data_IF_151346572894
#
_entry.id   IF_151346572894
#
_cell.length_a   1.000
_cell.length_b   1.000
_cell.length_c   1.000
_cell.angle_alpha   90.00
_cell.angle_beta   90.00
_cell.angle_gamma   90.00
#
_symmetry.space_group_name_H-M   'P 1'
#
loop_
_entity.id
_entity.type
_entity.pdbx_description
1 polymer ?
#
# COMPACT_ATOMS: atom_id res chain seq x y z
N UNK A 1 -52.44 -33.38 50.21
CA UNK A 1 -51.84 -34.46 49.57
C UNK A 1 -50.03 -34.49 49.62
N UNK A 2 -49.63 -35.10 50.22
CA UNK A 2 -47.69 -35.55 50.01
C UNK A 2 -47.54 -36.03 48.50
N UNK A 3 -46.83 -35.88 47.89
CA UNK A 3 -45.35 -36.71 47.50
C UNK A 3 -44.58 -35.93 47.28
N UNK A 4 -43.39 -36.04 47.79
CA UNK A 4 -41.64 -35.95 48.07
C UNK A 4 -41.12 -36.99 47.17
N UNK A 5 -40.33 -36.74 45.92
CA UNK A 5 -38.71 -37.28 45.39
C UNK A 5 -38.45 -36.35 45.22
N UNK A 6 -37.17 -36.02 45.90
CA UNK A 6 -36.00 -36.97 45.70
C UNK A 6 -35.78 -37.59 44.66
N UNK A 7 -35.00 -37.15 43.89
CA UNK A 7 -33.85 -37.42 42.64
C UNK A 7 -32.83 -36.85 41.90
N UNK A 8 -31.92 -36.83 41.97
CA UNK A 8 -30.59 -36.25 41.00
C UNK A 8 -29.89 -34.92 41.34
N UNK A 9 -29.96 -35.44 42.48
CA UNK A 9 -28.02 -34.45 42.66
C UNK A 9 -26.72 -35.83 41.77
N UNK A 10 -26.81 -35.36 40.94
CA UNK A 10 -25.78 -36.91 40.34
C UNK A 10 -25.01 -36.26 38.82
N UNK A 11 -25.58 -35.17 38.42
CA UNK A 11 -24.95 -34.77 36.97
C UNK A 11 -24.13 -33.17 36.90
N UNK A 12 -23.27 -33.12 37.90
CA UNK A 12 -22.19 -31.70 37.87
C UNK A 12 -20.85 -32.37 38.12
N UNK A 13 -20.83 -33.37 38.45
CA UNK A 13 -19.21 -33.75 38.39
C UNK A 13 -18.71 -34.44 37.22
N UNK A 14 -19.72 -34.49 36.18
CA UNK A 14 -18.83 -34.88 34.72
C UNK A 14 -18.57 -33.74 34.38
N UNK A 15 -18.77 -32.49 34.04
CA UNK A 15 -18.52 -31.34 33.55
C UNK A 15 -17.15 -30.65 34.09
N UNK A 16 -16.69 -30.84 35.74
CA UNK A 16 -15.68 -30.88 36.05
C UNK A 16 -14.38 -31.76 35.74
N UNK A 17 -14.17 -32.94 35.06
CA UNK A 17 -13.17 -33.64 34.32
C UNK A 17 -12.98 -33.51 33.43
N UNK A 18 -13.60 -32.82 32.20
CA UNK A 18 -13.38 -32.30 30.46
C UNK A 18 -12.58 -30.83 30.36
N UNK A 19 -12.57 -30.46 31.99
CA UNK A 19 -11.55 -29.06 31.44
C UNK A 19 -9.97 -29.20 31.71
N UNK A 20 -10.14 -30.34 32.26
CA UNK A 20 -8.94 -30.54 32.86
C UNK A 20 -7.50 -31.50 31.75
N UNK A 21 -7.79 -31.33 30.21
CA UNK A 21 -7.22 -32.04 29.87
C UNK A 21 -6.40 -31.05 28.39
N UNK A 22 -6.86 -29.87 28.55
CA UNK A 22 -7.09 -29.01 27.33
C UNK A 22 -6.00 -27.76 28.02
N UNK A 23 -5.35 -28.53 28.55
CA UNK A 23 -3.94 -27.80 29.15
C UNK A 23 -2.58 -28.62 27.99
N UNK A 24 -2.56 -27.44 27.40
CA UNK A 24 -0.95 -27.99 26.68
C UNK A 24 -1.09 -27.16 24.94
N UNK A 25 -1.75 -25.93 24.86
CA UNK A 25 -1.28 -25.36 23.81
C UNK A 25 -1.76 -23.55 23.43
N UNK A 26 -2.09 -22.63 24.55
CA UNK A 26 -1.90 -21.38 25.14
C UNK A 26 -0.88 -20.58 25.22
N UNK A 27 0.57 -20.97 25.91
CA UNK A 27 1.34 -20.36 26.31
C UNK A 27 2.47 -20.59 26.41
N UNK A 28 2.88 -20.46 24.64
CA UNK A 28 4.45 -20.25 24.54
C UNK A 28 4.26 -19.45 23.07
N UNK A 29 3.88 -19.37 22.45
CA UNK A 29 3.07 -18.13 21.31
C UNK A 29 3.32 -16.89 21.55
N UNK A 30 3.12 -16.32 22.99
CA UNK A 30 2.88 -15.08 23.65
C UNK A 30 3.91 -14.39 24.11
N UNK A 31 5.20 -14.67 23.57
CA UNK A 31 6.52 -14.35 24.03
C UNK A 31 7.46 -13.82 23.13
N UNK A 32 7.36 -14.04 22.08
CA UNK A 32 8.07 -13.90 20.83
C UNK A 32 7.50 -12.73 20.25
N UNK A 33 6.24 -11.86 20.71
CA UNK A 33 5.88 -10.91 19.88
C UNK A 33 6.29 -9.50 20.30
N UNK A 34 7.83 -9.67 20.94
CA UNK A 34 8.17 -8.28 20.65
C UNK A 34 8.65 -7.74 19.34
N UNK A 35 7.72 -7.77 18.36
CA UNK A 35 8.40 -7.91 16.53
C UNK A 35 7.60 -6.33 16.25
N UNK A 36 8.22 -5.69 16.33
CA UNK A 36 8.19 -4.06 15.71
C UNK A 36 6.99 -3.68 15.06
N UNK A 37 6.01 -3.26 15.92
CA UNK A 37 4.47 -2.63 15.15
C UNK A 37 4.60 -2.15 14.05
N UNK A 38 3.77 -2.18 12.74
CA UNK A 38 3.94 -1.20 11.24
C UNK A 38 3.52 -0.33 12.15
N UNK A 39 3.60 0.91 10.80
CA UNK A 39 2.94 2.09 11.18
C UNK A 39 1.75 1.70 11.21
N UNK A 40 0.73 2.09 11.69
CA UNK A 40 -0.74 2.42 11.29
C UNK A 40 -0.84 3.25 10.19
N UNK A 41 -2.48 2.63 9.26
CA UNK A 41 -2.13 3.51 8.46
C UNK A 41 -3.28 5.06 8.52
N UNK A 42 -4.06 4.59 9.50
CA UNK A 42 -5.35 5.95 9.64
C UNK A 42 -4.01 6.80 10.89
N UNK A 43 -3.33 6.55 11.16
CA UNK A 43 -2.22 7.67 11.98
C UNK A 43 -1.55 8.99 11.35
N UNK A 44 -1.72 9.91 11.83
CA UNK A 44 -1.40 11.32 11.38
C UNK A 44 -0.17 11.15 10.54
N UNK A 45 0.97 10.73 10.85
CA UNK A 45 2.15 10.70 10.21
C UNK A 45 2.21 9.94 8.65
N UNK A 46 1.22 8.87 8.77
CA UNK A 46 0.62 8.28 7.41
C UNK A 46 -0.09 9.12 6.77
N UNK A 47 -0.92 10.24 7.28
CA UNK A 47 -1.56 11.05 6.74
C UNK A 47 -0.35 12.15 5.83
N UNK A 48 0.49 12.60 6.95
CA UNK A 48 1.63 13.47 6.24
C UNK A 48 2.19 13.29 5.40
N UNK A 49 2.67 11.97 5.15
CA UNK A 49 3.79 11.33 4.48
C UNK A 49 2.82 11.33 3.34
N UNK A 50 1.40 10.82 3.19
CA UNK A 50 0.63 10.78 1.65
C UNK A 50 0.69 12.18 0.69
N UNK A 51 0.10 13.12 2.09
CA UNK A 51 0.07 14.70 1.35
C UNK A 51 1.71 15.30 1.28
N UNK A 52 2.52 14.58 1.86
CA UNK A 52 3.65 15.35 1.37
C UNK A 52 4.16 14.75 0.22
N UNK A 53 3.61 13.27 -0.63
CA UNK A 53 4.42 12.38 -1.81
C UNK A 53 3.55 13.21 -2.47
N UNK A 54 2.07 13.32 -2.46
CA UNK A 54 1.06 13.80 -3.50
C UNK A 54 1.98 15.28 -3.75
N UNK A 55 2.33 16.45 -2.54
CA UNK A 55 3.04 17.34 -3.24
C UNK A 55 3.82 17.20 -4.03
N UNK A 56 4.78 16.56 -3.42
CA UNK A 56 6.19 16.01 -4.63
C UNK A 56 5.84 15.87 -6.04
N UNK A 57 5.06 14.94 -6.07
CA UNK A 57 4.55 14.32 -7.41
C UNK A 57 3.52 15.44 -8.20
N UNK A 58 2.83 16.66 -7.53
CA UNK A 58 2.41 17.91 -8.23
C UNK A 58 3.53 18.28 -8.93
N UNK A 59 4.55 18.93 -7.87
CA UNK A 59 6.22 19.25 -7.98
C UNK A 59 6.91 19.30 -9.80
N UNK A 60 6.47 17.40 -9.42
CA UNK A 60 6.92 16.99 -10.55
C UNK A 60 6.37 16.74 -11.69
N UNK A 61 5.17 17.14 -11.60
CA UNK A 61 4.48 17.09 -12.62
C UNK A 61 4.77 18.12 -13.43
N UNK A 62 4.74 19.23 -12.52
CA UNK A 62 4.72 21.06 -12.90
C UNK A 62 6.11 20.72 -13.56
N UNK A 63 7.12 20.38 -13.80
CA UNK A 63 8.98 20.58 -13.42
C UNK A 63 8.97 19.40 -15.56
N UNK A 64 8.13 18.82 -15.64
CA UNK A 64 8.39 18.00 -16.68
C UNK A 64 7.73 18.88 -17.77
N UNK A 65 6.99 18.95 -17.96
CA UNK A 65 6.77 19.92 -19.32
C UNK A 65 7.85 20.99 -19.76
N UNK A 66 8.62 21.61 -18.60
CA UNK A 66 9.11 22.57 -18.29
C UNK A 66 10.57 22.07 -19.02
N UNK A 67 10.80 20.93 -18.44
CA UNK A 67 12.51 19.97 -18.76
C UNK A 67 12.61 19.76 -20.07
N UNK A 68 11.21 19.49 -20.46
CA UNK A 68 10.90 19.12 -21.99
C UNK A 68 10.85 20.30 -23.08
N UNK A 69 10.37 21.50 -22.90
CA UNK A 69 10.61 22.32 -23.62
C UNK A 69 12.10 22.75 -23.72
N UNK A 70 12.54 23.29 -22.46
CA UNK A 70 13.84 23.99 -22.64
C UNK A 70 14.66 22.92 -22.49
N UNK A 71 14.92 21.64 -22.24
CA UNK A 71 15.81 20.48 -22.57
C UNK A 71 16.44 20.97 -21.36
N UNK A 72 16.23 21.19 -19.51
CA UNK A 72 16.61 21.17 -18.72
C UNK A 72 17.12 19.75 -17.51
N UNK A 73 17.76 19.21 -18.25
CA UNK A 73 18.03 18.38 -17.77
C UNK A 73 18.75 18.07 -16.28
N UNK A 74 18.75 18.22 -15.14
CA UNK A 74 18.88 18.39 -14.16
C UNK A 74 19.32 16.87 -13.42
N UNK A 75 20.91 16.55 -13.32
CA UNK A 75 21.11 15.30 -12.82
C UNK A 75 20.75 15.74 -11.31
N UNK A 76 20.45 16.60 -10.69
CA UNK A 76 19.98 16.53 -8.91
C UNK A 76 18.94 16.38 -8.75
N UNK A 77 17.92 17.12 -9.71
CA UNK A 77 16.45 16.58 -9.82
C UNK A 77 16.13 15.38 -9.96
N UNK A 78 16.74 14.86 -10.40
CA UNK A 78 17.05 12.90 -11.14
C UNK A 78 16.96 12.38 -9.86
N UNK A 79 18.31 12.70 -9.25
CA UNK A 79 18.77 11.66 -8.14
C UNK A 79 18.10 12.00 -6.88
N UNK A 80 17.26 13.70 -6.56
CA UNK A 80 16.57 13.92 -5.46
C UNK A 80 15.29 13.08 -5.67
N UNK A 81 14.52 12.62 -7.18
CA UNK A 81 13.48 12.03 -7.48
C UNK A 81 13.63 11.01 -6.84
N UNK A 82 14.87 10.04 -7.68
CA UNK A 82 14.72 8.77 -7.78
C UNK A 82 14.95 8.45 -5.86
N UNK A 83 15.74 8.92 -4.87
CA UNK A 83 15.71 8.93 -3.75
C UNK A 83 14.89 8.83 -3.22
N UNK A 84 13.79 10.04 -3.51
CA UNK A 84 13.09 10.61 -2.63
C UNK A 84 11.77 9.44 -2.61
N UNK A 85 11.78 8.15 -4.18
CA UNK A 85 10.59 7.56 -4.24
C UNK A 85 11.01 6.47 -3.88
N UNK A 86 12.36 5.95 -3.68
CA UNK A 86 13.09 4.65 -3.42
C UNK A 86 12.50 4.51 -1.42
N UNK A 87 12.58 5.82 -0.95
CA UNK A 87 12.64 6.28 0.87
C UNK A 87 10.70 6.13 0.38
N UNK A 88 9.91 6.51 -0.11
CA UNK A 88 8.22 6.67 -0.12
C UNK A 88 8.06 4.93 -0.65
N UNK A 89 8.52 3.91 -1.12
CA UNK A 89 8.44 2.57 -1.74
C UNK A 89 9.20 1.80 -0.12
N UNK A 90 10.00 2.03 0.56
CA UNK A 90 10.52 1.66 1.88
C UNK A 90 9.72 1.70 2.34
N UNK A 91 8.77 3.19 2.88
CA UNK A 91 7.90 3.51 3.90
C UNK A 91 6.37 2.66 3.53
N UNK A 92 6.42 2.47 2.31
CA UNK A 92 5.24 1.31 2.25
C UNK A 92 5.17 0.22 2.44
N UNK A 93 6.57 -0.76 2.56
CA UNK A 93 6.80 -1.75 3.21
C UNK A 93 6.43 -2.03 4.59
N UNK A 94 6.62 -0.94 5.33
CA UNK A 94 6.91 -0.60 6.97
C UNK A 94 5.35 -0.29 7.44
N UNK A 95 4.66 0.01 6.52
CA UNK A 95 2.67 0.57 6.81
C UNK A 95 2.00 -0.56 6.66
N UNK A 96 1.32 -0.89 7.71
CA UNK A 96 0.14 -2.13 8.07
C UNK A 96 -0.73 -1.52 6.71
N UNK A 97 -1.68 -3.13 6.33
CA UNK A 97 -2.87 -3.10 6.01
C UNK A 97 -4.01 -3.52 6.18
N UNK A 98 -5.46 -3.00 5.61
CA UNK A 98 -6.64 -2.96 6.40
C UNK A 98 -6.90 -4.55 5.66
N UNK A 99 -7.38 -5.24 6.59
CA UNK A 99 -7.96 -6.94 6.08
C UNK A 99 -9.83 -6.98 6.73
N UNK A 100 -10.68 -7.77 6.98
CA UNK A 100 -11.47 -7.56 7.01
C UNK A 100 -11.45 -7.49 8.76
N UNK A 101 -11.16 -8.38 9.44
CA UNK A 101 -10.81 -8.20 11.00
C UNK A 101 -10.00 -7.09 11.80
N UNK A 102 -9.60 -5.90 10.88
CA UNK A 102 -8.96 -4.86 11.28
C UNK A 102 -7.15 -4.50 10.80
N UNK A 103 -6.78 -3.96 11.68
CA UNK A 103 -5.77 -3.62 10.76
C UNK A 103 -4.36 -4.61 10.94
N UNK A 104 -3.94 -5.10 10.06
CA UNK A 104 -2.64 -6.09 10.51
C UNK A 104 -1.12 -5.23 10.41
N UNK A 105 -0.57 -4.94 11.47
CA UNK A 105 0.52 -4.52 11.88
C UNK A 105 2.16 -4.98 11.72
N UNK A 106 1.94 -7.12 11.75
CA UNK A 106 2.71 -7.28 11.60
C UNK A 106 3.86 -7.07 10.15
N UNK A 107 4.50 -6.62 9.72
CA UNK A 107 5.49 -6.39 9.12
C UNK A 107 5.57 -7.53 8.27
N UNK A 108 6.18 -8.43 8.66
CA UNK A 108 6.38 -9.98 7.74
C UNK A 108 5.36 -9.87 6.62
N UNK A 109 3.84 -10.09 7.01
CA UNK A 109 2.75 -10.51 6.63
C UNK A 109 2.36 -9.45 5.80
N UNK A 110 3.08 -8.31 6.32
CA UNK A 110 2.90 -7.00 5.73
C UNK A 110 3.15 -7.03 4.03
N UNK A 111 4.84 -6.99 4.50
CA UNK A 111 6.24 -7.33 3.24
C UNK A 111 5.69 -8.31 2.24
N UNK A 112 5.05 -9.50 2.93
CA UNK A 112 4.55 -11.22 2.17
C UNK A 112 3.42 -10.17 0.87
N UNK A 113 2.56 -9.44 1.50
CA UNK A 113 1.02 -9.35 0.93
C UNK A 113 1.61 -8.20 -0.21
N UNK A 114 2.65 -7.31 0.24
CA UNK A 114 3.08 -6.31 -0.54
C UNK A 114 3.39 -6.96 -2.14
N UNK A 115 4.99 -7.61 -1.21
CA UNK A 115 5.27 -8.01 -2.27
C UNK A 115 5.06 -8.94 -3.67
N UNK A 116 3.79 -9.41 -3.20
CA UNK A 116 2.85 -10.56 -4.25
C UNK A 116 2.27 -9.50 -5.09
N UNK A 117 1.26 -8.61 -4.80
CA UNK A 117 0.09 -7.26 -5.40
C UNK A 117 1.11 -6.06 -5.87
N UNK A 118 2.03 -5.73 -5.40
CA UNK A 118 2.16 -4.03 -5.35
C UNK A 118 3.72 -3.65 -6.13
N UNK A 119 4.63 -4.57 -5.23
CA UNK A 119 5.74 -4.72 -5.69
C UNK A 119 6.30 -4.62 -7.02
N UNK A 120 5.85 -6.03 -7.78
CA UNK A 120 6.39 -6.01 -8.86
C UNK A 120 6.17 -4.94 -10.27
N UNK A 121 5.10 -4.43 -9.79
CA UNK A 121 4.94 -3.01 -10.50
C UNK A 121 5.67 -1.69 -10.33
N UNK A 122 5.85 -1.56 -8.74
CA UNK A 122 6.83 -0.34 -8.64
C UNK A 122 8.05 -0.80 -8.63
N UNK A 123 8.83 -1.86 -8.47
CA UNK A 123 10.18 -2.33 -8.67
C UNK A 123 10.46 -2.20 -10.44
N UNK A 124 9.32 -2.82 -11.24
CA UNK A 124 9.79 -2.18 -12.65
C UNK A 124 9.76 -0.59 -12.85
N UNK A 125 9.06 -0.10 -12.60
CA UNK A 125 9.08 1.62 -12.21
C UNK A 125 10.38 1.83 -11.44
N UNK A 126 11.13 1.41 -10.57
CA UNK A 126 12.09 1.64 -10.27
C UNK A 126 13.49 1.19 -10.96
N UNK A 127 13.15 0.10 -11.26
CA UNK A 127 14.28 0.06 -12.64
C UNK A 127 13.82 1.10 -13.80
N UNK A 128 12.70 0.82 -14.32
CA UNK A 128 12.38 1.88 -15.29
C UNK A 128 13.61 3.34 -15.65
N UNK A 129 13.12 3.75 -13.72
CA UNK A 129 14.37 5.56 -13.96
C UNK A 129 15.55 5.08 -13.43
N UNK A 130 16.27 3.98 -13.03
CA UNK A 130 17.26 3.89 -13.05
C UNK A 130 17.93 3.57 -13.97
N UNK A 131 17.18 2.48 -15.07
CA UNK A 131 17.64 2.45 -16.44
C UNK A 131 18.05 3.83 -17.43
N UNK A 132 16.91 4.68 -17.16
CA UNK A 132 16.68 5.73 -17.64
C UNK A 132 17.80 7.03 -17.44
N UNK A 133 18.24 6.84 -15.75
CA UNK A 133 19.30 8.00 -15.39
C UNK A 133 20.84 6.81 -16.45
N UNK A 134 20.93 5.59 -16.47
CA UNK A 134 21.94 5.28 -16.48
C UNK A 134 22.24 5.47 -18.06
N UNK A 135 21.15 5.39 -18.64
CA UNK A 135 21.08 5.90 -20.20
C UNK A 135 21.38 7.15 -20.38
N UNK A 136 21.05 7.75 -19.33
CA UNK A 136 21.51 9.30 -19.88
C UNK A 136 23.49 9.95 -19.78
N UNK A 137 23.59 9.18 -18.27
CA UNK A 137 25.12 9.12 -17.84
C UNK A 137 25.79 8.14 -19.32
N UNK A 138 25.45 7.65 -19.84
CA UNK A 138 26.02 6.83 -20.87
C UNK A 138 26.26 7.73 -22.48
N UNK A 139 25.98 9.02 -22.21
CA UNK A 139 26.50 10.23 -23.33
C UNK A 139 26.24 8.78 -24.59
N UNK A 140 25.66 7.76 -24.95
CA UNK A 140 25.11 7.30 -26.37
C UNK A 140 23.91 8.18 -26.91
N UNK A 141 23.90 9.59 -27.34
CA UNK A 141 22.67 10.19 -28.00
C UNK A 141 22.30 10.16 -29.11
N UNK A 142 21.29 8.56 -29.03
CA UNK A 142 20.67 8.26 -30.13
C UNK A 142 19.55 8.78 -30.59
N UNK A 143 18.74 8.71 -31.38
CA UNK A 143 17.02 9.50 -31.62
C UNK A 143 16.38 8.75 -30.85
N UNK A 144 16.84 7.34 -31.12
CA UNK A 144 15.79 6.38 -30.01
C UNK A 144 16.42 6.10 -28.87
N UNK A 145 16.82 6.46 -28.15
CA UNK A 145 17.34 6.72 -26.99
C UNK A 145 16.56 7.55 -26.20
N UNK A 146 16.84 9.09 -27.39
CA UNK A 146 15.70 10.32 -26.56
C UNK A 146 14.17 9.86 -26.54
N UNK A 147 13.75 9.09 -27.24
CA UNK A 147 11.68 8.32 -27.52
C UNK A 147 11.42 7.68 -26.32
N UNK A 148 13.26 6.94 -26.23
CA UNK A 148 12.80 5.53 -24.78
C UNK A 148 12.60 6.74 -23.51
N UNK A 149 13.97 7.38 -23.61
CA UNK A 149 13.47 8.12 -21.59
C UNK A 149 12.33 9.23 -21.76
N UNK A 150 11.58 9.83 -22.67
CA UNK A 150 10.54 10.21 -23.10
C UNK A 150 9.34 9.06 -22.42
N UNK A 151 9.25 8.17 -23.19
CA UNK A 151 8.23 7.18 -22.59
C UNK A 151 8.39 6.67 -21.43
N UNK A 152 9.56 6.37 -21.02
CA UNK A 152 10.30 6.29 -19.58
C UNK A 152 9.76 6.91 -18.40
N UNK A 153 9.65 8.50 -18.71
CA UNK A 153 9.32 9.19 -18.07
C UNK A 153 7.98 9.62 -17.79
N UNK A 154 7.32 9.02 -18.89
CA UNK A 154 5.12 8.84 -18.68
C UNK A 154 5.38 7.77 -17.54
N UNK A 155 6.40 6.97 -16.88
CA UNK A 155 6.27 6.33 -16.20
C UNK A 155 5.32 6.57 -14.36
N UNK A 156 5.30 8.27 -14.50
CA UNK A 156 5.17 9.16 -13.39
C UNK A 156 3.05 8.75 -13.19
N UNK A 157 2.57 8.90 -14.49
CA UNK A 157 1.41 8.37 -14.36
C UNK A 157 1.10 7.10 -13.57
N UNK A 158 1.78 5.91 -13.87
CA UNK A 158 1.48 4.99 -13.11
C UNK A 158 1.58 5.04 -11.54
N UNK A 159 2.37 5.77 -11.32
CA UNK A 159 2.81 6.23 -9.63
C UNK A 159 1.45 7.05 -9.26
N UNK A 160 0.88 7.72 -9.72
CA UNK A 160 -0.34 8.67 -9.69
C UNK A 160 -1.47 7.74 -9.33
N UNK A 161 -1.54 6.97 -10.47
CA UNK A 161 -2.65 5.73 -10.21
C UNK A 161 -2.69 4.86 -9.15
N UNK A 162 -1.29 4.50 -9.11
CA UNK A 162 -1.36 3.34 -7.90
C UNK A 162 -1.52 4.34 -6.23
N UNK A 163 -0.95 5.61 -6.44
CA UNK A 163 -1.38 6.53 -5.16
C UNK A 163 -2.84 6.58 -4.92
N UNK A 164 -3.50 6.73 -5.99
CA UNK A 164 -4.70 6.58 -6.17
C UNK A 164 -5.49 5.42 -5.39
N UNK A 165 -4.86 3.93 -5.93
CA UNK A 165 -5.23 2.81 -6.09
C UNK A 165 -5.29 2.66 -4.13
N UNK A 166 -4.08 3.26 -4.02
CA UNK A 166 -3.66 2.85 -2.16
C UNK A 166 -4.65 3.52 -1.34
N UNK A 167 -5.30 5.05 -1.71
CA UNK A 167 -6.11 5.78 -0.76
C UNK A 167 -7.60 5.59 -1.07
N UNK A 168 -7.68 4.36 0.23
CA UNK A 168 -9.43 4.00 0.13
C UNK A 168 -10.50 5.39 -0.06
N UNK A 169 -9.86 6.55 0.37
CA UNK A 169 -10.79 7.83 0.20
C UNK A 169 -11.19 8.61 -1.09
N UNK A 170 -9.94 8.70 -1.79
CA UNK A 170 -9.75 8.88 -3.40
C UNK A 170 -10.69 7.34 -3.94
N UNK A 171 -10.70 6.31 -3.76
CA UNK A 171 -10.94 5.09 -4.55
C UNK A 171 -13.02 5.44 -3.87
N UNK A 172 -13.03 6.05 -2.99
CA UNK A 172 -14.59 6.38 -2.49
C UNK A 172 -14.92 7.17 -3.08
N UNK A 173 -14.38 8.11 -3.45
CA UNK A 173 -14.89 9.64 -4.08
C UNK A 173 -14.75 9.39 -5.52
N UNK A 174 -13.55 8.72 -6.47
CA UNK A 174 -13.83 8.01 -7.56
C UNK A 174 -15.11 7.07 -8.26
N UNK A 175 -15.64 6.28 -7.04
CA UNK A 175 -16.68 5.28 -7.20
C UNK A 175 -17.83 6.10 -7.27
N UNK A 176 -17.90 7.27 -6.11
CA UNK A 176 -19.15 8.11 -6.75
C UNK A 176 -19.18 8.87 -7.85
N UNK A 177 -18.00 9.44 -8.41
CA UNK A 177 -18.32 10.01 -9.15
C UNK A 177 -18.30 9.19 -10.75
N UNK A 178 -17.90 7.97 -10.23
CA UNK A 178 -18.13 7.20 -11.49
C UNK A 178 -19.50 6.90 -11.69
N UNK A 179 -20.33 6.31 -10.70
CA UNK A 179 -21.47 6.34 -10.59
C UNK A 179 -22.54 7.22 -10.76
N UNK A 180 -22.19 8.63 -10.77
CA UNK A 180 -22.45 10.21 -11.01
C UNK A 180 -22.77 9.74 -12.74
N UNK A 181 -21.23 9.42 -13.16
CA UNK A 181 -21.22 9.85 -14.83
C UNK A 181 -22.19 8.51 -15.82
N UNK A 182 -22.41 6.91 -14.73
CA UNK A 182 -22.99 6.49 -15.23
C UNK A 182 -24.35 6.94 -15.72
N UNK A 183 -25.15 7.58 -14.66
CA UNK A 183 -26.49 8.17 -14.64
C UNK A 183 -26.71 9.24 -15.56
N UNK A 184 -25.61 10.24 -16.18
CA UNK A 184 -25.33 11.14 -16.57
C UNK A 184 -25.41 10.35 -18.42
N UNK A 185 -24.70 9.09 -18.58
CA UNK A 185 -24.12 8.60 -19.69
C UNK A 185 -25.74 7.79 -20.25
N UNK A 186 -26.27 6.88 -19.20
CA UNK A 186 -27.57 6.55 -19.72
C UNK A 186 -28.82 7.55 -19.28
N UNK A 187 -29.07 8.65 -19.21
CA UNK A 187 -30.10 9.75 -19.26
C UNK A 187 -29.84 10.31 -20.92
N UNK A 188 -28.78 10.63 -21.12
CA UNK A 188 -28.19 11.08 -22.76
C UNK A 188 -28.52 10.43 -23.87
N UNK A 189 -28.87 9.12 -23.54
CA UNK A 189 -29.05 8.20 -24.14
C UNK A 189 -30.43 7.68 -24.91
N UNK A 190 -31.50 8.67 -24.17
CA UNK A 190 -32.75 8.63 -24.14
C UNK A 190 -33.19 10.40 -24.71
#
# INVERSE_FOLDING_TARGET
RRVGLEESRDCEDSVFSLNASVSGKHTDEQTAQHRCKGIDPDSTPSLVHNVVSVAVLAVEFTVLPFAWAWQLESLVFSWFSLSFWTADLLLHLVTGYPTQNGVELGIQKTVVHYVRRSFVVDLLILLSDCFGMWLALSGQGSITQVRFVRILKAQRVLRIIRMVNKLPRVRQFLDEVEAHADYFSSALLI
#
